data_IF_702034362417
#
_entry.id   IF_702034362417
#
_cell.length_a   1.000
_cell.length_b   1.000
_cell.length_c   1.000
_cell.angle_alpha   90.00
_cell.angle_beta   90.00
_cell.angle_gamma   90.00
#
_symmetry.space_group_name_H-M   'P 1'
#
loop_
_entity.id
_entity.type
_entity.pdbx_description
1 polymer ?
#
# COMPACT_ATOMS: atom_id res chain seq x y z
N UNK A 1 6.71 -17.66 0.48
CA UNK A 1 5.93 -16.75 0.07
C UNK A 1 6.59 -16.44 -1.24
N UNK A 2 5.92 -16.21 -2.42
CA UNK A 2 5.86 -15.69 -3.45
C UNK A 2 5.84 -14.12 -3.18
N UNK A 3 7.29 -13.57 -3.29
CA UNK A 3 7.48 -11.98 -3.82
C UNK A 3 6.62 -10.94 -4.70
N UNK A 4 5.66 -10.42 -4.76
CA UNK A 4 5.00 -9.19 -5.11
C UNK A 4 5.51 -7.89 -5.41
N UNK A 5 5.50 -7.52 -6.53
CA UNK A 5 6.26 -6.55 -7.09
C UNK A 5 5.61 -6.07 -8.23
N UNK A 6 5.09 -4.79 -7.98
CA UNK A 6 4.78 -3.73 -9.01
C UNK A 6 4.98 -2.65 -8.66
N UNK A 7 4.63 -1.82 -10.26
CA UNK A 7 5.60 -0.23 -10.54
C UNK A 7 4.34 0.45 -10.00
N UNK A 8 3.99 1.07 -9.15
CA UNK A 8 3.05 1.68 -9.59
C UNK A 8 3.54 3.49 -9.60
N UNK A 9 2.93 4.42 -10.49
CA UNK A 9 3.25 5.45 -10.87
C UNK A 9 2.24 6.41 -9.64
N UNK A 10 3.06 7.43 -8.93
CA UNK A 10 2.60 8.69 -7.87
C UNK A 10 1.45 9.54 -9.31
N UNK A 11 0.62 9.78 -9.46
CA UNK A 11 -0.35 10.43 -9.43
C UNK A 11 0.01 12.36 -9.71
N UNK A 12 -0.14 12.81 -10.41
CA UNK A 12 -0.10 14.78 -10.46
C UNK A 12 -0.14 15.12 -9.16
N UNK A 13 -0.99 14.73 -7.87
CA UNK A 13 -1.76 14.92 -6.79
C UNK A 13 -1.06 13.93 -5.57
N UNK A 14 0.16 13.40 -5.76
CA UNK A 14 0.83 12.91 -4.95
C UNK A 14 0.17 11.34 -4.65
N UNK A 15 -0.87 11.16 -5.18
CA UNK A 15 -1.81 10.22 -4.28
C UNK A 15 -1.03 8.68 -5.10
N UNK A 16 -0.78 7.45 -4.65
CA UNK A 16 -1.07 6.62 -5.09
C UNK A 16 -2.41 5.30 -5.23
N UNK A 17 -2.11 5.06 -6.12
CA UNK A 17 -3.36 4.09 -6.73
C UNK A 17 -2.90 2.34 -6.02
N UNK A 18 -3.15 1.64 -5.00
CA UNK A 18 -2.85 0.35 -4.71
C UNK A 18 -3.84 -0.69 -5.51
N UNK A 19 -3.20 -1.20 -6.41
CA UNK A 19 -3.58 -2.37 -7.16
C UNK A 19 -4.70 -3.29 -6.56
N UNK A 20 -5.27 -3.90 -7.29
CA UNK A 20 -6.45 -4.45 -7.23
C UNK A 20 -5.95 -5.92 -5.83
N UNK A 21 -5.09 -6.71 -6.86
CA UNK A 21 -4.13 -7.95 -6.20
C UNK A 21 -3.58 -7.98 -4.97
N UNK A 22 -3.27 -6.54 -5.13
CA UNK A 22 -2.35 -6.40 -3.59
C UNK A 22 -3.39 -5.99 -2.54
N UNK A 23 -4.88 -5.16 -2.81
CA UNK A 23 -5.76 -4.76 -2.12
C UNK A 23 -6.30 -6.60 -1.24
N UNK A 24 -6.95 -7.30 -2.30
CA UNK A 24 -6.95 -8.32 -1.73
C UNK A 24 -6.26 -9.24 -1.08
N UNK A 25 -4.83 -9.31 -1.39
CA UNK A 25 -3.84 -10.17 -0.85
C UNK A 25 -3.70 -9.18 0.54
N UNK A 26 -3.73 -8.31 0.81
CA UNK A 26 -3.73 -7.19 2.23
C UNK A 26 -5.04 -7.21 2.90
N UNK A 27 -5.93 -7.57 2.31
CA UNK A 27 -7.37 -7.00 3.05
C UNK A 27 -7.79 -5.62 3.08
N UNK A 28 -7.27 -4.75 2.15
CA UNK A 28 -7.20 -3.64 2.23
C UNK A 28 -8.86 -2.96 1.24
N UNK A 29 -9.53 -2.81 1.88
CA UNK A 29 -11.17 -2.20 1.86
C UNK A 29 -11.30 -0.48 1.83
N UNK A 30 -12.47 -0.30 1.30
CA UNK A 30 -12.89 0.81 1.69
C UNK A 30 -13.04 1.48 3.26
N UNK A 31 -12.34 2.24 3.06
CA UNK A 31 -12.18 2.95 4.65
C UNK A 31 -11.23 1.96 5.61
N UNK A 32 -10.47 1.10 5.54
CA UNK A 32 -9.25 0.64 5.68
C UNK A 32 -8.37 1.88 5.85
N UNK A 33 -7.65 1.80 7.59
CA UNK A 33 -6.63 3.20 7.44
C UNK A 33 -5.25 2.32 7.56
N UNK A 34 -4.44 2.97 6.72
CA UNK A 34 -2.98 2.21 6.90
C UNK A 34 -2.07 3.49 7.29
N UNK A 35 -1.38 3.08 8.18
CA UNK A 35 -0.11 3.61 9.10
C UNK A 35 1.03 3.58 7.77
N UNK A 36 1.54 5.08 8.16
CA UNK A 36 2.78 4.79 6.41
C UNK A 36 3.78 5.58 7.29
N UNK A 37 4.91 4.41 7.23
CA UNK A 37 5.96 4.99 8.01
C UNK A 37 7.44 4.88 6.57
N UNK A 38 8.49 5.28 7.14
CA UNK A 38 9.58 5.44 6.00
C UNK A 38 11.16 4.79 6.65
N UNK A 39 11.26 3.56 6.47
CA UNK A 39 12.36 3.32 6.78
C UNK A 39 13.59 2.73 5.78
N UNK A 40 14.69 3.16 6.55
CA UNK A 40 15.71 3.09 5.23
C UNK A 40 15.43 2.88 3.78
N UNK A 41 14.81 4.49 3.44
CA UNK A 41 14.47 5.19 2.40
C UNK A 41 13.66 4.60 1.63
N UNK A 42 12.53 3.78 2.25
CA UNK A 42 11.46 2.69 1.84
C UNK A 42 9.92 3.61 2.59
N UNK A 43 9.13 3.31 1.75
CA UNK A 43 7.79 4.24 2.40
C UNK A 43 6.98 2.29 2.44
N UNK A 44 6.56 2.17 4.01
CA UNK A 44 5.98 1.13 4.08
C UNK A 44 4.71 1.58 4.80
N UNK A 45 3.25 0.64 3.93
CA UNK A 45 2.09 0.89 4.47
C UNK A 45 1.53 -0.31 5.08
N UNK A 46 1.22 -0.24 6.64
CA UNK A 46 0.80 -1.47 7.52
C UNK A 46 -0.96 -1.44 7.22
N UNK A 47 -1.41 -2.33 7.38
CA UNK A 47 -3.09 -2.04 7.92
C UNK A 47 -3.02 -1.71 9.59
N UNK A 48 -3.67 -0.80 9.72
CA UNK A 48 -3.73 -0.80 11.05
C UNK A 48 -4.92 -1.99 11.78
N UNK A 49 -4.54 -2.18 12.45
CA UNK A 49 -5.92 -3.13 12.86
C UNK A 49 -6.06 -2.06 14.21
N UNK A 50 -7.38 -1.94 14.42
CA UNK A 50 -7.63 -1.88 15.81
C UNK A 50 -8.51 -2.74 16.42
#
# INVERSE_FOLDING_TARGET
MEELRERIRVSSQGRIVIPQNIRKRLGIHKGTILEASIIKNKLILEVLVR
#
